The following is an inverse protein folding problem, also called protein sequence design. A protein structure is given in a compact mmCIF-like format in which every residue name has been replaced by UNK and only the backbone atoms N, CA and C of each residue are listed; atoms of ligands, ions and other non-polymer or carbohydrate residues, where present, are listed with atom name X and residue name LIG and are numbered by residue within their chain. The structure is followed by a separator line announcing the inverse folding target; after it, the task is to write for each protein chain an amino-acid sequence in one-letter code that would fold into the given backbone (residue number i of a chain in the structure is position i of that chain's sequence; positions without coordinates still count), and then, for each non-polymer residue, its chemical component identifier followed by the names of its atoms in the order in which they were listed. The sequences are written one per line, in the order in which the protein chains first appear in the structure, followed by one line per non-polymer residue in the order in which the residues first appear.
data_IF_632077568903
#
_entry.id   IF_632077568903
#
_cell.length_a   1.000
_cell.length_b   1.000
_cell.length_c   1.000
_cell.angle_alpha   90.00
_cell.angle_beta   90.00
_cell.angle_gamma   90.00
#
_symmetry.space_group_name_H-M   'P 1'
#
loop_
_entity.id
_entity.type
_entity.pdbx_description
1 polymer ?
#
# COMPACT_ATOMS: atom_id res chain seq x y z
N UNK A 1 17.11 -15.69 -25.01
CA UNK A 1 16.38 -16.57 -24.53
C UNK A 1 14.60 -16.42 -24.04
N UNK A 2 14.11 -17.74 -24.21
CA UNK A 2 12.46 -18.20 -24.37
C UNK A 2 11.41 -17.06 -24.92
N UNK A 3 10.49 -17.66 -24.21
CA UNK A 3 9.12 -16.74 -24.89
C UNK A 3 8.87 -15.10 -24.62
N UNK A 4 9.74 -14.87 -23.67
CA UNK A 4 9.63 -13.38 -23.28
C UNK A 4 9.89 -12.46 -24.01
N UNK A 5 10.96 -13.23 -25.14
CA UNK A 5 11.23 -12.37 -26.26
C UNK A 5 9.99 -12.26 -27.47
N UNK A 6 8.85 -13.27 -27.45
CA UNK A 6 7.79 -13.36 -28.29
C UNK A 6 6.87 -11.81 -28.46
N UNK A 7 7.21 -11.09 -27.00
CA UNK A 7 6.36 -10.39 -26.72
C UNK A 7 7.10 -8.77 -27.49
N UNK A 8 6.32 -7.74 -28.08
CA UNK A 8 7.47 -6.73 -28.27
C UNK A 8 7.66 -6.29 -27.35
N UNK A 9 8.86 -5.50 -27.56
CA UNK A 9 9.51 -4.50 -26.30
C UNK A 9 8.57 -3.54 -25.62
N UNK A 10 8.38 -3.16 -24.13
CA UNK A 10 7.56 -2.70 -23.44
C UNK A 10 6.06 -3.01 -23.11
N UNK A 11 6.09 -4.57 -23.91
CA UNK A 11 4.58 -5.27 -23.60
C UNK A 11 5.28 -6.14 -22.64
N UNK A 12 3.83 -6.08 -21.61
CA UNK A 12 4.34 -7.67 -20.60
C UNK A 12 5.78 -7.68 -20.23
N UNK A 13 6.27 -9.19 -19.62
CA UNK A 13 7.29 -9.38 -19.27
C UNK A 13 8.99 -8.24 -20.29
N UNK A 14 8.42 -8.28 -21.51
CA UNK A 14 9.73 -8.10 -22.23
C UNK A 14 9.55 -6.24 -22.05
N UNK A 15 9.74 -5.92 -20.91
CA UNK A 15 10.45 -4.21 -20.63
C UNK A 15 9.23 -3.69 -20.29
N UNK A 16 7.88 -4.29 -19.84
CA UNK A 16 6.47 -3.78 -19.54
C UNK A 16 6.71 -3.59 -18.09
N UNK A 17 5.96 -2.49 -17.34
CA UNK A 17 6.20 -2.64 -16.29
C UNK A 17 5.13 -3.43 -15.37
N UNK A 18 5.47 -4.81 -14.66
CA UNK A 18 4.86 -5.44 -13.98
C UNK A 18 4.09 -5.21 -12.83
N UNK A 19 2.69 -5.04 -12.42
CA UNK A 19 2.47 -4.69 -11.35
C UNK A 19 2.37 -5.23 -10.32
N UNK A 20 2.67 -6.72 -10.64
CA UNK A 20 3.16 -7.51 -9.49
C UNK A 20 4.11 -7.13 -8.82
N UNK A 21 5.27 -7.27 -9.73
CA UNK A 21 6.94 -7.01 -9.20
C UNK A 21 6.84 -5.53 -8.89
N UNK A 22 6.48 -4.59 -9.26
CA UNK A 22 6.44 -3.51 -9.08
C UNK A 22 5.92 -3.06 -7.54
N UNK A 23 5.05 -3.54 -7.21
CA UNK A 23 4.18 -3.52 -5.64
C UNK A 23 5.66 -4.28 -4.52
N UNK A 24 6.23 -4.78 -4.59
CA UNK A 24 7.31 -5.26 -3.89
C UNK A 24 8.29 -4.80 -3.83
N UNK A 25 8.84 -3.62 -4.74
CA UNK A 25 9.39 -2.49 -4.84
C UNK A 25 9.00 -1.66 -4.45
N UNK A 26 7.88 -1.17 -4.07
CA UNK A 26 7.25 -0.16 -3.35
C UNK A 26 7.12 -0.38 -1.49
N UNK A 27 7.23 -2.13 -2.05
CA UNK A 27 7.36 -2.45 -0.05
C UNK A 27 8.75 -2.29 0.29
N UNK A 28 9.71 -2.85 -0.43
CA UNK A 28 11.43 -2.73 -0.22
C UNK A 28 11.24 -1.34 -0.02
N UNK A 29 11.02 0.02 -0.52
CA UNK A 29 11.10 1.11 -0.33
C UNK A 29 10.74 1.50 0.75
N UNK A 30 9.37 1.36 1.41
CA UNK A 30 8.52 1.35 2.84
C UNK A 30 9.73 0.67 3.86
N UNK A 31 10.04 -0.50 3.71
CA UNK A 31 11.34 -1.49 5.01
C UNK A 31 12.20 -0.64 4.38
N UNK A 32 12.81 -0.38 3.90
CA UNK A 32 14.37 0.81 3.95
C UNK A 32 13.86 2.09 4.85
N UNK A 33 12.39 2.50 4.74
CA UNK A 33 12.10 3.91 5.12
C UNK A 33 12.28 4.52 4.68
N UNK A 34 12.23 4.77 2.85
CA UNK A 34 12.36 5.70 1.88
C UNK A 34 10.94 6.14 1.75
N UNK A 35 9.97 6.51 2.60
CA UNK A 35 8.54 6.74 2.78
C UNK A 35 7.71 7.33 1.43
N UNK A 36 8.49 8.11 1.40
CA UNK A 36 8.18 9.39 0.28
C UNK A 36 8.19 8.36 -1.11
N UNK A 37 9.42 7.59 -1.28
CA UNK A 37 9.55 7.07 -2.58
C UNK A 37 8.31 6.41 -3.17
N UNK A 38 8.38 5.41 -1.80
CA UNK A 38 7.14 4.20 -1.59
C UNK A 38 5.93 4.51 -1.89
N UNK A 39 5.50 5.53 -1.46
CA UNK A 39 3.91 6.37 -1.80
C UNK A 39 4.08 6.92 -3.15
N UNK A 40 4.96 7.46 -3.74
CA UNK A 40 5.35 8.28 -4.95
C UNK A 40 4.72 6.64 -5.87
N UNK A 41 5.70 5.86 -6.01
CA UNK A 41 5.72 4.40 -6.52
C UNK A 41 3.94 3.71 -6.82
N UNK A 42 3.82 3.67 -5.09
CA UNK A 42 2.49 2.96 -5.19
C UNK A 42 1.58 3.81 -5.69
N UNK A 43 1.47 5.42 -5.86
CA UNK A 43 0.20 6.81 -6.61
C UNK A 43 0.16 6.03 -7.96
N UNK A 44 1.80 5.35 -8.43
CA UNK A 44 1.83 5.34 -9.96
C UNK A 44 1.06 4.13 -10.26
N UNK A 45 1.09 3.11 -8.94
CA UNK A 45 0.53 1.85 -9.49
C UNK A 45 -1.17 1.95 -9.21
N UNK A 46 -1.90 2.97 -8.74
CA UNK A 46 -3.04 2.67 -8.21
C UNK A 46 -3.86 3.41 -9.56
N UNK A 47 -4.82 2.61 -9.52
CA UNK A 47 -5.79 2.45 -10.90
C UNK A 47 -6.44 4.24 -10.98
N UNK A 48 -6.72 3.85 -9.48
CA UNK A 48 -7.54 5.69 -9.43
C UNK A 48 -7.00 6.85 -9.72
N UNK A 49 -5.11 6.88 -9.35
CA UNK A 49 -4.98 8.06 -10.04
C UNK A 49 -4.42 8.31 -11.88
N UNK A 50 -5.37 7.26 -12.57
CA UNK A 50 -5.09 7.24 -13.98
C UNK A 50 -5.86 7.68 -14.79
N UNK A 51 -7.23 8.50 -13.79
CA UNK A 51 -7.93 8.48 -14.53
C UNK A 51 -9.05 10.47 -13.65
N UNK A 52 -8.40 11.16 -13.32
CA UNK A 52 -8.66 12.18 -13.01
C UNK A 52 -8.88 13.24 -13.85
N UNK A 53 -8.87 12.67 -15.49
CA UNK A 53 -9.56 13.84 -16.17
C UNK A 53 -9.51 12.87 -17.57
N UNK A 54 -10.00 13.42 -18.54
CA UNK A 54 -10.26 12.52 -19.97
C UNK A 54 -9.30 12.26 -20.34
N UNK A 55 -8.43 13.02 -20.65
CA UNK A 55 -7.18 12.81 -21.13
C UNK A 55 -6.42 11.56 -20.81
N UNK A 56 -5.87 11.34 -19.16
CA UNK A 56 -5.59 10.41 -18.64
C UNK A 56 -6.46 9.35 -18.25
N UNK A 57 -7.72 9.02 -18.86
CA UNK A 57 -8.50 7.98 -18.85
C UNK A 57 -8.04 7.71 -20.45
N UNK A 58 -8.47 8.23 -21.42
CA UNK A 58 -7.90 8.05 -22.74
C UNK A 58 -6.21 7.69 -23.03
N UNK A 59 -5.22 8.57 -22.12
CA UNK A 59 -4.50 7.78 -22.12
C UNK A 59 -4.17 6.30 -21.55
N UNK A 60 -4.85 5.65 -20.34
CA UNK A 60 -4.56 4.81 -19.21
C UNK A 60 -5.89 3.81 -20.45
N UNK A 61 -6.61 3.84 -20.85
CA UNK A 61 -7.50 2.89 -21.68
C UNK A 61 -7.68 1.75 -21.25
N UNK A 62 -8.00 1.75 -19.96
CA UNK A 62 -8.46 0.69 -19.37
C UNK A 62 -9.07 0.80 -18.29
N UNK A 63 -10.13 0.11 -17.27
CA UNK A 63 -11.03 0.57 -16.04
C UNK A 63 -9.87 1.08 -15.06
N UNK A 64 -10.27 2.58 -14.31
CA UNK A 64 -9.60 2.97 -13.19
C UNK A 64 -10.03 2.41 -11.90
N UNK A 65 -10.80 1.27 -12.01
CA UNK A 65 -11.07 0.85 -10.43
C UNK A 65 -10.69 -0.41 -10.15
N UNK A 66 -9.81 -1.19 -11.16
CA UNK A 66 -9.39 -2.41 -10.98
C UNK A 66 -8.06 -2.25 -11.41
N UNK A 67 -7.04 -2.72 -10.49
CA UNK A 67 -5.27 -3.22 -10.79
C UNK A 67 -5.12 -3.57 -12.20
N UNK A 68 -4.34 -3.09 -13.12
CA UNK A 68 -3.94 -3.65 -14.27
C UNK A 68 -2.46 -5.01 -14.04
N UNK A 69 -2.49 -5.89 -14.75
CA UNK A 69 -1.65 -6.85 -14.38
C UNK A 69 -0.36 -6.31 -14.73
N UNK A 70 -0.06 -5.21 -15.55
CA UNK A 70 0.84 -4.54 -16.69
C UNK A 70 0.55 -3.05 -17.14
N UNK A 71 1.56 -1.98 -16.86
CA UNK A 71 1.55 -1.05 -17.96
C UNK A 71 2.23 -0.80 -18.59
N UNK A 72 2.18 -0.72 -19.82
CA UNK A 72 3.29 -0.72 -20.97
C UNK A 72 4.10 0.34 -21.47
N UNK A 73 5.33 0.35 -21.66
CA UNK A 73 5.82 0.64 -21.99
C UNK A 73 6.21 1.25 -23.34
N UNK A 74 7.35 2.42 -23.70
CA UNK A 74 7.97 2.95 -25.03
C UNK A 74 7.16 3.93 -25.53
N UNK A 75 7.63 4.43 -26.58
CA UNK A 75 6.97 5.42 -27.29
C UNK A 75 5.41 5.94 -27.36
N UNK A 76 4.98 4.87 -28.05
CA UNK A 76 3.51 5.45 -28.65
C UNK A 76 2.50 4.48 -27.31
N UNK A 77 3.01 3.69 -27.02
CA UNK A 77 1.65 3.16 -25.91
C UNK A 77 2.11 2.91 -24.32
N UNK A 78 3.47 3.49 -23.82
CA UNK A 78 4.04 4.03 -22.69
C UNK A 78 2.35 4.48 -21.76
N UNK A 79 2.10 4.10 -20.49
CA UNK A 79 1.27 4.46 -19.46
C UNK A 79 -0.17 3.93 -19.69
N UNK A 80 -0.20 2.98 -21.07
CA UNK A 80 -1.23 2.36 -21.37
C UNK A 80 -1.54 1.06 -20.15
N UNK A 81 -2.49 0.90 -19.31
CA UNK A 81 -3.01 -1.06 -18.69
C UNK A 81 -2.93 -1.48 -19.77
N UNK A 82 -2.75 -2.60 -18.96
CA UNK A 82 -2.98 -4.22 -19.81
C UNK A 82 -3.44 -4.98 -18.62
N UNK A 83 -4.35 -5.62 -19.45
CA UNK A 83 -4.85 -6.96 -18.93
C UNK A 83 -4.91 -7.01 -17.12
N UNK A 84 -6.72 -6.29 -17.45
CA UNK A 84 -7.08 -6.23 -16.07
C UNK A 84 -8.03 -7.81 -15.58
N UNK A 85 -8.58 -7.26 -14.15
CA UNK A 85 -8.82 -8.37 -13.42
C UNK A 85 -8.41 -9.35 -13.25
N UNK A 86 -7.72 -10.30 -13.58
CA UNK A 86 -7.45 -11.53 -13.26
C UNK A 86 -6.02 -11.29 -13.14
N UNK A 87 -5.55 -10.91 -12.06
CA UNK A 87 -4.26 -10.45 -11.96
C UNK A 87 -3.36 -10.92 -10.29
N UNK A 88 -2.39 -11.48 -9.84
CA UNK A 88 -2.16 -10.97 -8.38
C UNK A 88 -1.71 -9.57 -8.15
N UNK A 89 -1.72 -8.77 -9.12
CA UNK A 89 -1.09 -7.63 -8.62
C UNK A 89 -2.02 -6.58 -7.65
N UNK A 90 -3.59 -7.03 -7.53
CA UNK A 90 -4.75 -6.70 -6.41
C UNK A 90 -4.21 -6.82 -5.50
N UNK A 91 -4.02 -8.08 -4.80
CA UNK A 91 -3.58 -8.18 -3.28
C UNK A 91 -2.14 -8.27 -3.32
N UNK A 92 -0.96 -8.11 -4.37
CA UNK A 92 0.00 -7.12 -3.40
C UNK A 92 -0.17 -5.51 -3.28
N UNK A 93 -0.67 -4.70 -4.22
CA UNK A 93 -1.08 -4.04 -3.94
C UNK A 93 -1.97 -3.48 -2.93
N UNK A 94 -2.92 -4.20 -2.60
CA UNK A 94 -3.59 -3.74 -1.02
C UNK A 94 -2.65 -4.65 -0.17
N UNK A 95 -1.66 -5.74 -0.10
CA UNK A 95 -0.45 -5.42 0.86
C UNK A 95 0.20 -4.62 1.08
N UNK A 96 0.65 -4.01 0.04
CA UNK A 96 1.54 -2.56 -0.32
C UNK A 96 0.90 -1.42 0.67
N UNK A 97 -0.29 -1.36 0.48
CA UNK A 97 -1.05 -0.30 0.97
C UNK A 97 -1.36 -0.30 2.16
N UNK A 98 -1.61 -1.93 2.89
CA UNK A 98 -2.10 -1.68 4.19
C UNK A 98 -1.09 -2.25 5.37
N UNK A 99 -0.50 -3.18 4.89
CA UNK A 99 1.00 -3.67 5.30
C UNK A 99 2.41 -2.50 5.05
N UNK A 100 2.30 -1.95 3.84
CA UNK A 100 3.87 -1.24 3.58
C UNK A 100 3.40 -0.40 3.76
N UNK A 101 2.38 0.76 3.36
CA UNK A 101 2.64 2.03 3.74
C UNK A 101 1.79 2.06 5.42
N UNK A 102 0.45 1.77 5.51
CA UNK A 102 0.10 2.50 6.68
C UNK A 102 -0.16 1.27 7.83
N UNK A 103 0.89 0.22 7.11
CA UNK A 103 1.77 -0.46 8.69
C UNK A 103 0.85 -1.21 9.16
N UNK A 104 0.00 -1.82 8.77
CA UNK A 104 -1.25 -2.55 9.67
C UNK A 104 -0.58 -4.08 9.51
N UNK A 105 -0.13 -4.85 10.67
CA UNK A 105 0.25 -6.15 10.67
C UNK A 105 -0.39 -6.99 11.60
N UNK A 106 -0.59 -7.92 10.73
CA UNK A 106 -1.39 -9.52 11.68
C UNK A 106 -0.17 -10.60 11.96
N UNK A 107 0.26 -10.99 12.76
CA UNK A 107 0.94 -12.05 13.21
C UNK A 107 0.66 -12.83 14.00
N UNK A 108 0.01 -13.71 14.06
CA UNK A 108 -0.66 -14.79 14.52
C UNK A 108 -2.14 -14.01 15.06
N UNK A 109 -2.41 -14.10 16.67
CA UNK A 109 -3.50 -13.00 17.19
C UNK A 109 -2.98 -11.49 17.78
N UNK A 110 -1.99 -11.66 17.48
CA UNK A 110 -1.44 -9.90 17.03
C UNK A 110 -1.56 -8.86 15.96
N UNK A 111 -2.24 -7.92 16.63
CA UNK A 111 -1.91 -6.82 15.32
C UNK A 111 -0.73 -5.78 15.90
N UNK A 112 0.26 -5.56 14.75
CA UNK A 112 0.97 -4.88 14.64
C UNK A 112 0.91 -3.63 13.98
N UNK A 113 1.65 -2.52 14.78
CA UNK A 113 1.21 -1.09 13.80
C UNK A 113 2.91 -0.64 13.66
N UNK A 114 3.26 -0.27 12.27
CA UNK A 114 4.73 0.31 11.96
C UNK A 114 4.10 1.33 10.75
N UNK A 115 3.63 1.79 10.98
CA UNK A 115 2.90 2.88 9.58
C UNK A 115 4.50 3.54 9.27
N UNK A 116 4.49 3.70 7.53
CA UNK A 116 5.76 4.11 6.92
C UNK A 116 5.38 4.89 6.12
N UNK A 117 4.73 5.78 6.78
CA UNK A 117 3.72 7.10 5.96
C UNK A 117 4.63 8.21 5.28
N UNK A 118 4.22 8.71 3.79
CA UNK A 118 5.02 9.59 3.50
C UNK A 118 4.80 10.49 4.04
N UNK A 119 5.78 11.81 3.99
CA UNK A 119 6.09 12.76 4.75
C UNK A 119 5.17 13.94 4.94
N UNK A 120 4.41 14.42 4.12
CA UNK A 120 2.93 15.15 3.77
C UNK A 120 1.71 14.36 4.55
N UNK A 121 2.18 13.31 5.41
CA UNK A 121 0.29 12.72 5.44
C UNK A 121 0.75 13.27 7.71
N UNK A 122 0.15 13.74 8.36
CA UNK A 122 0.21 14.09 9.50
C UNK A 122 -0.31 12.84 10.68
N UNK A 123 -1.22 12.32 9.53
CA UNK A 123 -1.94 10.29 10.36
C UNK A 123 -2.87 9.99 9.32
N UNK A 124 -3.18 8.82 9.61
CA UNK A 124 -4.69 8.09 9.38
C UNK A 124 -5.42 7.89 10.43
N UNK A 125 -6.87 7.28 9.99
CA UNK A 125 -7.67 6.67 10.58
C UNK A 125 -8.02 5.92 10.00
N UNK A 126 -8.21 4.38 10.35
CA UNK A 126 -8.88 3.13 10.21
C UNK A 126 -9.80 2.32 11.60
N UNK A 127 -10.45 1.70 10.62
CA UNK A 127 -11.65 0.53 11.39
C UNK A 127 -11.30 -0.46 10.81
N UNK A 128 -10.53 -1.44 11.91
CA UNK A 128 -10.47 -3.02 11.53
C UNK A 128 -11.52 -3.70 11.91
N UNK A 129 -11.95 -4.70 11.20
CA UNK A 129 -12.36 -6.17 11.68
C UNK A 129 -11.60 -7.14 11.83
N UNK A 130 -11.00 -7.58 13.28
CA UNK A 130 -10.32 -8.63 12.95
C UNK A 130 -10.01 -9.79 14.34
N UNK A 131 -10.22 -10.29 14.28
CA UNK A 131 -9.91 -11.28 15.48
C UNK A 131 -10.77 -11.73 16.04
N UNK A 132 -12.17 -11.07 15.70
CA UNK A 132 -13.49 -10.91 16.53
C UNK A 132 -13.56 -10.18 16.71
N UNK A 133 -13.01 -8.73 16.70
CA UNK A 133 -12.87 -7.37 17.81
C UNK A 133 -13.29 -6.90 16.25
N UNK A 134 -13.84 -5.22 17.12
CA UNK A 134 -13.93 -3.85 16.31
C UNK A 134 -12.43 -3.18 17.05
N UNK A 135 -11.73 -2.43 15.80
CA UNK A 135 -10.58 -1.90 16.26
C UNK A 135 -10.62 -0.23 15.72
N UNK A 136 -10.74 0.70 16.49
CA UNK A 136 -10.34 2.34 16.04
C UNK A 136 -9.25 2.55 16.41
N UNK A 137 -8.16 3.04 14.92
CA UNK A 137 -6.97 3.15 15.06
C UNK A 137 -7.19 4.67 14.88
N UNK A 138 -6.23 5.28 15.37
CA UNK A 138 -5.60 6.64 14.60
C UNK A 138 -3.65 6.67 15.07
N UNK A 139 -3.52 7.08 13.68
CA UNK A 139 -2.07 7.10 13.52
C UNK A 139 -1.70 8.87 13.51
N UNK A 140 -0.81 9.06 14.16
CA UNK A 140 -0.58 10.65 14.53
C UNK A 140 0.45 10.97 14.45
N UNK A 141 1.21 11.57 14.09
CA UNK A 141 3.16 12.29 13.95
C UNK A 141 2.92 13.01 15.93
N UNK A 142 3.33 13.01 16.17
CA UNK A 142 3.89 13.75 17.36
C UNK A 142 5.77 14.16 17.60
N UNK A 143 5.58 15.32 17.87
CA UNK A 143 7.22 15.71 17.86
C UNK A 143 7.69 15.15 19.15
N UNK A 144 7.12 14.59 20.63
CA UNK A 144 7.73 14.28 21.57
C UNK A 144 8.10 12.83 21.26
N UNK A 145 7.16 12.02 20.58
CA UNK A 145 7.86 11.17 19.83
C UNK A 145 9.20 10.15 19.47
N UNK A 146 9.84 9.71 19.64
CA UNK A 146 10.96 9.26 19.43
C UNK A 146 11.11 8.27 18.34
N UNK A 147 10.05 6.90 18.94
CA UNK A 147 10.04 6.14 18.41
C UNK A 147 8.87 5.13 18.33
N UNK A 148 8.30 4.65 17.54
CA UNK A 148 6.61 4.13 17.45
C UNK A 148 6.24 3.94 18.67
N UNK A 149 5.17 4.72 18.96
CA UNK A 149 4.32 3.88 20.69
C UNK A 149 2.90 3.67 20.46
N UNK A 150 2.27 2.80 21.40
CA UNK A 150 1.68 2.47 21.01
C UNK A 150 0.40 2.72 22.41
N UNK A 151 -0.92 3.23 22.10
CA UNK A 151 -1.98 3.54 23.01
C UNK A 151 -2.96 2.86 23.19
N UNK A 152 -3.59 1.41 23.75
CA UNK A 152 -4.71 0.69 23.46
C UNK A 152 -6.11 1.39 24.45
N UNK A 153 -7.13 1.81 24.33
CA UNK A 153 -7.99 1.69 25.70
C UNK A 153 -7.30 2.99 26.46
N UNK A 154 -6.36 4.07 25.90
CA UNK A 154 -5.73 5.39 26.71
C UNK A 154 -4.69 4.98 27.89
N UNK A 155 -4.45 3.22 27.85
CA UNK A 155 -3.32 2.91 28.11
C UNK A 155 -2.02 2.32 27.30
N UNK A 156 -0.74 2.87 27.43
CA UNK A 156 0.29 2.83 26.85
C UNK A 156 0.87 1.54 26.98
N UNK A 157 1.36 0.60 25.63
CA UNK A 157 1.88 -0.64 25.67
C UNK A 157 3.41 -0.49 25.24
N UNK A 158 3.96 -1.57 25.78
CA UNK A 158 5.73 -1.57 25.54
C UNK A 158 5.57 -2.32 24.29
N UNK A 159 5.05 -2.73 23.92
CA UNK A 159 4.95 -3.04 22.61
C UNK A 159 4.23 -2.45 20.86
N UNK A 160 4.54 -2.06 19.91
CA UNK A 160 3.73 -2.12 19.21
C UNK A 160 2.66 -2.70 18.25
N UNK A 161 2.21 -4.07 19.46
CA UNK A 161 1.71 -4.95 18.87
C UNK A 161 0.37 -5.20 20.18
N UNK A 162 -0.57 -5.67 19.66
CA UNK A 162 -1.81 -6.20 21.00
C UNK A 162 -1.98 -7.02 19.91
N UNK A 163 -3.12 -8.19 21.35
CA UNK A 163 -4.13 -9.06 21.05
C UNK A 163 -5.34 -8.47 21.25
N UNK A 164 -6.56 -8.01 20.53
CA UNK A 164 -7.34 -7.79 20.70
C UNK A 164 -8.41 -8.73 21.79
N UNK A 165 -9.30 -8.18 22.45
CA UNK A 165 -10.61 -8.71 22.97
C UNK A 165 -11.71 -9.57 22.12
N UNK A 166 -11.93 -10.26 21.63
CA UNK A 166 -13.03 -10.76 20.89
C UNK A 166 -13.98 -10.28 21.40
N UNK A 167 -15.12 -9.61 20.56
CA UNK A 167 -16.29 -8.95 21.21
C UNK A 167 -16.14 -7.72 21.35
N UNK A 168 -14.90 -7.35 21.69
CA UNK A 168 -14.93 -6.16 22.56
C UNK A 168 -14.29 -5.45 21.18
N UNK A 169 -14.90 -3.69 21.88
CA UNK A 169 -14.83 -2.50 20.86
C UNK A 169 -13.28 -1.99 21.42
N UNK A 170 -12.15 -1.52 20.66
CA UNK A 170 -10.65 -1.18 21.29
C UNK A 170 -10.42 0.07 20.28
N UNK A 171 -9.97 1.07 20.89
CA UNK A 171 -9.32 2.01 20.60
C UNK A 171 -7.87 2.07 20.50
N UNK A 172 -7.17 2.68 19.83
CA UNK A 172 -5.35 2.38 19.45
C UNK A 172 -5.12 3.76 19.27
N UNK A 173 -4.57 4.27 19.56
CA UNK A 173 -3.49 5.47 19.36
C UNK A 173 -1.95 4.71 18.65
N UNK A 174 -1.66 5.16 17.85
CA UNK A 174 -0.52 5.11 17.23
C UNK A 174 0.56 6.14 16.69
N UNK A 175 1.58 6.66 17.51
CA UNK A 175 1.91 8.01 17.72
C UNK A 175 3.14 7.28 16.82
N UNK A 176 3.89 8.16 15.72
CA UNK A 176 4.99 8.12 15.48
C UNK A 176 6.01 9.45 15.48
N UNK A 177 7.35 9.37 15.20
CA UNK A 177 7.82 10.99 15.02
C UNK A 177 7.48 11.92 13.87
N UNK A 178 7.78 12.76 13.95
CA UNK A 178 7.24 14.07 13.64
C UNK A 178 8.25 13.80 12.20
#
# INVERSE_FOLDING_TARGET
PGYIKSYPPGVRENGGQYTHAATWFVIALAEMGRTDEAYRCFSMLNPVNHAFDEASTEHYRVEPYVVAADIYAGNDKGGRGGWTWYTGSAGWLYRAAVEGILGIERRGKQITFRPKLPSHWEGYQASLKMLGAEIKVQVIRDKKTKTISLEVNGSKTKSASFEPKVGGQTEVVVKIPA
#
